data_IF_266439751169
#
_entry.id   IF_266439751169
#
_cell.length_a   1.000
_cell.length_b   1.000
_cell.length_c   1.000
_cell.angle_alpha   90.00
_cell.angle_beta   90.00
_cell.angle_gamma   90.00
#
_symmetry.space_group_name_H-M   'P 1'
#
loop_
_entity.id
_entity.type
_entity.pdbx_description
1 polymer ?
#
# COMPACT_ATOMS: atom_id res chain seq x y z
N UNK A 1 -10.17 -21.23 16.65
CA UNK A 1 -8.82 -20.54 16.12
C UNK A 1 -8.44 -19.76 14.91
N UNK A 2 -8.16 -18.34 15.23
CA UNK A 2 -8.89 -17.40 14.06
C UNK A 2 -7.59 -17.38 12.92
N UNK A 3 -8.11 -16.78 11.71
CA UNK A 3 -7.12 -17.02 10.51
C UNK A 3 -6.17 -15.82 10.86
N UNK A 4 -6.59 -14.85 11.81
CA UNK A 4 -5.66 -13.66 12.81
C UNK A 4 -3.95 -14.55 12.98
N UNK A 5 -4.51 -15.79 14.13
CA UNK A 5 -3.50 -16.43 14.31
C UNK A 5 -2.38 -17.07 13.92
N UNK A 6 -3.22 -17.72 12.56
CA UNK A 6 -2.30 -18.21 11.18
C UNK A 6 -1.35 -17.35 10.78
N UNK A 7 -2.06 -16.32 10.49
CA UNK A 7 -0.90 -15.16 9.25
C UNK A 7 -0.25 -14.66 10.52
N UNK A 8 -0.34 -14.40 11.97
CA UNK A 8 0.92 -13.70 12.76
C UNK A 8 2.00 -14.62 13.33
N UNK A 9 1.49 -16.17 12.62
CA UNK A 9 2.77 -17.30 12.40
C UNK A 9 3.55 -17.05 11.34
N UNK A 10 3.12 -16.53 10.58
CA UNK A 10 3.23 -16.73 8.91
C UNK A 10 5.19 -15.79 8.37
N UNK A 11 4.83 -15.04 10.05
CA UNK A 11 5.88 -13.40 9.72
C UNK A 11 7.18 -14.17 10.62
N UNK A 12 7.07 -15.67 10.97
CA UNK A 12 8.15 -16.70 11.53
C UNK A 12 8.49 -17.14 10.22
N UNK A 13 8.29 -17.72 9.19
CA UNK A 13 9.23 -18.60 8.78
C UNK A 13 9.11 -18.62 7.17
N UNK A 14 9.86 -18.62 5.95
CA UNK A 14 10.36 -18.74 4.61
C UNK A 14 9.83 -17.81 3.77
N UNK A 15 9.80 -16.72 2.75
CA UNK A 15 11.38 -17.40 1.99
C UNK A 15 11.20 -17.88 0.65
N UNK A 16 11.34 -17.23 -0.29
CA UNK A 16 12.05 -17.82 -1.77
C UNK A 16 12.44 -16.24 -2.48
N UNK A 17 13.21 -17.05 -3.22
CA UNK A 17 14.37 -15.69 -3.60
C UNK A 17 14.07 -15.47 -5.52
N UNK A 18 14.81 -13.96 -5.16
CA UNK A 18 15.58 -13.44 -6.81
C UNK A 18 14.97 -13.63 -8.23
N UNK A 19 14.78 -12.68 -8.84
CA UNK A 19 15.37 -12.58 -10.01
C UNK A 19 16.09 -11.20 -10.41
N UNK A 20 16.90 -10.97 -11.26
CA UNK A 20 18.21 -9.86 -11.75
C UNK A 20 17.73 -9.24 -12.92
N UNK A 21 18.23 -7.68 -12.88
CA UNK A 21 18.19 -7.81 -14.65
C UNK A 21 19.41 -5.71 -14.04
N UNK A 22 19.96 -5.80 -15.31
CA UNK A 22 21.26 -4.63 -15.33
C UNK A 22 20.68 -3.41 -15.39
N UNK A 23 21.34 -2.50 -15.18
CA UNK A 23 21.48 -0.74 -14.91
C UNK A 23 22.18 -0.86 -16.78
N UNK A 24 21.16 0.58 -16.80
CA UNK A 24 21.77 1.12 -17.89
C UNK A 24 21.85 3.10 -18.01
N UNK A 25 22.38 4.04 -18.01
CA UNK A 25 21.81 5.43 -17.20
C UNK A 25 22.08 6.67 -18.45
N UNK A 26 21.35 7.31 -18.22
CA UNK A 26 21.77 8.78 -18.25
C UNK A 26 21.27 10.17 -19.84
N UNK A 27 21.19 11.13 -20.06
CA UNK A 27 19.97 11.69 -19.07
C UNK A 27 20.03 13.32 -20.50
N UNK A 28 19.15 13.52 -19.73
CA UNK A 28 19.33 15.71 -20.28
C UNK A 28 18.09 15.95 -21.07
N UNK A 29 17.38 16.92 -20.43
CA UNK A 29 16.62 18.05 -21.03
C UNK A 29 16.11 18.74 -19.80
N UNK A 30 16.10 20.42 -19.80
CA UNK A 30 16.07 21.51 -19.04
C UNK A 30 15.06 21.96 -20.16
N UNK A 31 13.67 22.65 -19.67
CA UNK A 31 12.46 23.33 -20.47
C UNK A 31 11.64 24.17 -19.47
N UNK A 32 11.79 25.74 -19.07
CA UNK A 32 11.51 27.01 -18.17
C UNK A 32 10.16 27.10 -18.95
N UNK A 33 9.78 27.26 -17.79
CA UNK A 33 8.88 29.20 -18.22
C UNK A 33 7.22 29.09 -18.14
N UNK A 34 6.52 29.72 -17.14
CA UNK A 34 5.24 30.69 -17.57
C UNK A 34 4.22 29.69 -16.66
N UNK A 35 3.33 30.24 -16.08
CA UNK A 35 3.00 31.47 -15.71
C UNK A 35 1.77 31.50 -14.54
N UNK A 36 1.34 31.77 -13.97
CA UNK A 36 0.05 31.97 -13.05
C UNK A 36 -0.94 32.25 -13.67
N UNK A 37 -1.84 31.38 -14.35
CA UNK A 37 -3.38 31.46 -14.56
C UNK A 37 -4.40 30.13 -14.84
N UNK A 38 -5.16 30.07 -13.53
CA UNK A 38 -6.13 29.05 -13.27
C UNK A 38 -5.63 28.21 -12.13
N UNK A 39 -6.63 28.55 -10.61
CA UNK A 39 -6.72 28.13 -9.51
C UNK A 39 -7.65 26.58 -9.87
N UNK A 40 -7.06 25.46 -10.56
CA UNK A 40 -7.88 24.23 -10.30
C UNK A 40 -6.47 23.43 -10.19
N UNK A 41 -5.89 22.94 -9.12
CA UNK A 41 -4.66 22.31 -8.97
C UNK A 41 -5.31 20.86 -9.19
N UNK A 42 -4.97 20.62 -9.90
CA UNK A 42 -4.97 19.25 -10.91
C UNK A 42 -3.93 18.78 -9.91
N UNK A 43 -4.39 17.81 -9.06
CA UNK A 43 -3.66 16.57 -7.76
C UNK A 43 -3.53 15.84 -9.02
N UNK A 44 -1.99 15.84 -9.42
CA UNK A 44 -1.94 14.78 -10.13
C UNK A 44 -0.84 14.30 -9.30
N UNK A 45 -0.92 12.60 -9.48
CA UNK A 45 0.36 11.55 -8.44
C UNK A 45 1.47 11.53 -9.85
N UNK A 46 2.21 10.91 -9.79
CA UNK A 46 3.34 10.53 -10.56
C UNK A 46 2.60 9.49 -11.22
N UNK A 47 1.29 8.85 -11.57
CA UNK A 47 0.74 7.64 -12.05
C UNK A 47 -0.55 7.99 -12.57
N UNK A 48 -0.65 9.46 -12.42
CA UNK A 48 -2.08 9.45 -12.87
C UNK A 48 -2.73 10.73 -12.24
N UNK A 49 -4.10 10.96 -12.62
CA UNK A 49 -5.01 12.06 -12.42
C UNK A 49 -5.42 11.68 -11.48
N UNK A 50 -5.40 12.16 -9.84
CA UNK A 50 -6.41 11.79 -9.29
C UNK A 50 -7.86 12.14 -9.38
N UNK A 51 -8.88 11.11 -9.14
CA UNK A 51 -10.70 11.26 -9.59
C UNK A 51 -10.55 12.81 -8.52
N UNK A 52 -11.50 12.77 -9.61
CA UNK A 52 -12.90 13.89 -8.69
C UNK A 52 -13.54 13.81 -7.94
N UNK A 53 -14.00 12.31 -7.66
CA UNK A 53 -15.06 11.77 -7.02
C UNK A 53 -14.26 10.64 -6.39
N UNK A 54 -13.94 10.69 -5.11
CA UNK A 54 -13.90 9.84 -4.15
C UNK A 54 -14.90 8.67 -3.76
N UNK A 55 -14.62 7.53 -3.76
CA UNK A 55 -15.80 6.84 -3.19
C UNK A 55 -16.07 6.73 -1.83
N UNK A 56 -17.60 7.13 -1.31
CA UNK A 56 -18.06 7.57 -0.36
C UNK A 56 -17.78 6.53 0.93
N UNK A 57 -16.81 6.86 1.88
CA UNK A 57 -17.38 6.21 3.34
C UNK A 57 -18.32 5.35 3.61
N UNK A 58 -17.98 4.78 4.29
CA UNK A 58 -19.39 3.76 5.32
C UNK A 58 -18.91 3.48 6.17
N UNK A 59 -19.94 3.89 6.94
CA UNK A 59 -20.12 3.78 8.66
C UNK A 59 -19.85 2.35 9.05
N UNK A 60 -18.53 2.17 9.97
CA UNK A 60 -18.13 1.15 10.61
C UNK A 60 -17.55 0.60 11.58
N UNK A 61 -17.67 -0.15 12.37
CA UNK A 61 -16.66 -0.04 13.71
C UNK A 61 -15.49 -0.65 13.51
N UNK A 62 -14.59 -0.35 14.64
CA UNK A 62 -12.89 -0.78 14.31
C UNK A 62 -12.78 -2.20 13.96
N UNK A 63 -13.48 -2.67 14.63
CA UNK A 63 -13.96 -4.53 14.15
C UNK A 63 -14.03 -5.03 12.98
N UNK A 64 -14.76 -4.27 12.09
CA UNK A 64 -15.54 -4.51 11.16
C UNK A 64 -14.30 -3.89 9.45
N UNK A 65 -13.66 -2.78 9.96
CA UNK A 65 -12.37 -2.54 9.50
C UNK A 65 -11.11 -3.05 9.41
N UNK A 66 -10.80 -3.84 10.70
CA UNK A 66 -9.64 -4.95 10.59
C UNK A 66 -10.47 -5.95 9.52
N UNK A 67 -11.81 -6.49 9.84
CA UNK A 67 -12.01 -7.34 9.03
C UNK A 67 -11.81 -7.11 7.39
N UNK A 68 -12.46 -6.28 6.81
CA UNK A 68 -11.86 -5.34 5.55
C UNK A 68 -10.46 -5.41 5.07
N UNK A 69 -9.70 -4.67 6.17
CA UNK A 69 -8.56 -4.57 5.47
C UNK A 69 -7.51 -6.04 5.70
N UNK A 70 -7.91 -7.06 6.67
CA UNK A 70 -7.25 -8.57 6.26
C UNK A 70 -7.60 -8.85 5.14
N UNK A 71 -9.17 -9.11 4.96
CA UNK A 71 -9.82 -9.72 3.77
C UNK A 71 -8.80 -8.84 2.84
N UNK A 72 -9.07 -7.54 2.54
CA UNK A 72 -8.00 -7.12 1.24
C UNK A 72 -6.83 -7.34 1.28
N UNK A 73 -6.31 -7.62 2.38
CA UNK A 73 -4.36 -7.72 2.09
C UNK A 73 -4.34 -9.64 1.53
N UNK A 74 -5.00 -10.19 2.38
CA UNK A 74 -5.04 -11.60 1.65
C UNK A 74 -5.56 -11.79 0.27
N UNK A 75 -6.36 -10.97 0.05
CA UNK A 75 -6.51 -11.33 -1.60
C UNK A 75 -6.06 -10.63 -2.55
N UNK A 76 -5.21 -9.13 -1.79
CA UNK A 76 -4.37 -8.38 -2.60
C UNK A 76 -2.88 -9.01 -3.09
N UNK A 77 -2.69 -10.20 -1.97
CA UNK A 77 -1.47 -10.95 -2.38
C UNK A 77 -1.40 -11.73 -3.72
N UNK A 78 -0.56 -12.01 -4.20
CA UNK A 78 0.14 -13.47 -4.90
C UNK A 78 -0.43 -14.58 -4.65
N UNK A 79 -1.41 -15.35 -5.76
CA UNK A 79 -2.49 -15.91 -5.53
C UNK A 79 -1.59 -17.24 -5.03
N UNK A 80 -1.31 -17.94 -4.04
CA UNK A 80 -0.44 -19.18 -3.77
C UNK A 80 -1.25 -20.38 -3.28
N UNK A 81 -0.89 -21.72 -3.09
CA UNK A 81 -1.70 -22.78 -3.42
C UNK A 81 -3.08 -22.92 -2.27
N UNK A 82 -2.94 -22.03 -1.01
CA UNK A 82 -3.89 -21.89 -0.21
C UNK A 82 -4.86 -20.77 -0.75
N UNK A 83 -4.90 -20.08 -1.98
CA UNK A 83 -5.51 -18.78 -2.18
C UNK A 83 -7.06 -19.43 -2.38
N UNK A 84 -7.71 -20.43 -2.78
CA UNK A 84 -8.93 -20.85 -2.68
C UNK A 84 -9.28 -21.44 -1.09
N UNK A 85 -8.97 -21.30 -0.94
CA UNK A 85 -8.38 -21.70 1.11
C UNK A 85 -9.58 -20.48 1.32
N UNK A 86 -8.39 -19.98 1.12
CA UNK A 86 -8.92 -18.12 1.77
C UNK A 86 -9.72 -17.61 1.47
N UNK A 87 -10.26 -17.70 -0.05
CA UNK A 87 -11.56 -16.99 -0.99
C UNK A 87 -12.92 -17.63 0.62
N UNK A 88 -12.97 -18.77 0.54
CA UNK A 88 -14.28 -19.13 2.00
C UNK A 88 -13.80 -18.48 3.44
N UNK A 89 -12.80 -18.33 3.20
CA UNK A 89 -12.63 -17.53 5.02
C UNK A 89 -13.06 -16.27 4.68
N UNK A 90 -12.58 -15.53 3.61
CA UNK A 90 -13.02 -14.35 3.37
C UNK A 90 -14.93 -14.02 2.95
N UNK A 91 -15.36 -15.11 2.45
CA UNK A 91 -16.37 -14.88 2.42
C UNK A 91 -17.40 -15.00 3.87
N UNK A 92 -17.14 -15.90 4.80
CA UNK A 92 -17.63 -16.07 5.98
C UNK A 92 -17.40 -14.72 6.96
N UNK A 93 -16.72 -13.87 6.32
CA UNK A 93 -15.83 -12.78 7.61
C UNK A 93 -16.90 -11.53 7.05
N UNK A 94 -16.99 -11.80 5.30
CA UNK A 94 -17.36 -10.57 4.52
C UNK A 94 -19.10 -10.16 5.26
N UNK A 95 -19.61 -11.77 5.51
CA UNK A 95 -20.94 -11.82 6.31
C UNK A 95 -21.05 -10.80 7.39
N UNK A 96 -20.27 -10.69 7.82
CA UNK A 96 -19.89 -9.56 9.24
C UNK A 96 -20.41 -8.33 8.48
N UNK A 97 -19.62 -7.57 7.44
CA UNK A 97 -19.92 -6.39 7.38
C UNK A 97 -21.02 -5.84 6.56
N UNK A 98 -21.24 -4.15 6.63
CA UNK A 98 -21.87 -3.63 5.89
C UNK A 98 -22.62 -4.30 4.44
N UNK A 99 -23.73 -4.51 4.08
CA UNK A 99 -24.01 -5.28 2.89
C UNK A 99 -23.29 -4.11 1.26
N UNK A 100 -22.95 -3.00 1.51
CA UNK A 100 -22.51 -2.11 0.39
C UNK A 100 -20.61 -2.48 0.40
N UNK A 101 -20.21 -2.86 1.51
CA UNK A 101 -18.81 -3.60 1.23
C UNK A 101 -18.80 -4.99 1.31
N UNK A 102 -19.80 -6.55 2.00
CA UNK A 102 -19.26 -6.94 1.78
C UNK A 102 -19.81 -7.21 0.24
N UNK A 103 -20.81 -6.95 -0.47
CA UNK A 103 -20.53 -7.03 -2.02
C UNK A 103 -19.47 -7.00 -2.52
N UNK A 104 -18.72 -6.05 -2.43
CA UNK A 104 -17.53 -6.00 -3.27
C UNK A 104 -16.35 -7.05 -3.26
N UNK A 105 -16.52 -7.83 -1.89
CA UNK A 105 -15.87 -9.14 -1.51
C UNK A 105 -16.12 -10.23 -2.53
N UNK A 106 -17.77 -10.21 -2.59
CA UNK A 106 -18.28 -11.79 -2.73
C UNK A 106 -18.38 -11.91 -4.36
N UNK A 107 -18.36 -10.23 -5.18
CA UNK A 107 -18.04 -10.01 -6.42
C UNK A 107 -16.68 -10.71 -7.01
N UNK A 108 -15.67 -9.93 -6.26
CA UNK A 108 -14.38 -10.87 -6.37
C UNK A 108 -14.30 -12.21 -6.12
N UNK A 109 -14.59 -12.76 -5.13
CA UNK A 109 -14.38 -14.28 -4.37
C UNK A 109 -15.31 -15.01 -5.62
N UNK A 110 -16.53 -14.38 -5.84
CA UNK A 110 -17.34 -15.35 -6.84
C UNK A 110 -15.60 -15.71 -8.46
N UNK A 111 -15.97 -14.24 -8.82
CA UNK A 111 -15.52 -14.16 -10.09
C UNK A 111 -13.33 -14.96 -9.79
N UNK A 112 -13.06 -15.05 -8.62
CA UNK A 112 -11.94 -15.47 -8.48
C UNK A 112 -12.24 -17.26 -8.75
N UNK A 113 -12.85 -17.82 -7.56
CA UNK A 113 -13.34 -19.09 -8.04
C UNK A 113 -13.52 -19.53 -9.41
N UNK A 114 -14.37 -18.38 -10.43
CA UNK A 114 -14.62 -18.89 -11.52
C UNK A 114 -13.15 -19.04 -12.59
N UNK A 115 -12.19 -18.46 -12.82
CA UNK A 115 -11.42 -18.02 -13.14
C UNK A 115 -10.07 -19.53 -12.33
N UNK A 116 -10.09 -19.73 -11.88
CA UNK A 116 -9.39 -21.01 -11.24
C UNK A 116 -8.29 -20.42 -10.32
N UNK A 117 -7.08 -21.10 -9.52
CA UNK A 117 -5.82 -20.72 -9.21
C UNK A 117 -5.30 -20.17 -10.27
N UNK A 118 -4.41 -21.12 -11.25
CA UNK A 118 -3.78 -20.29 -12.82
C UNK A 118 -3.91 -19.21 -13.11
N UNK A 119 -5.64 -19.23 -13.87
CA UNK A 119 -5.87 -17.65 -13.77
C UNK A 119 -6.22 -16.86 -13.24
N UNK A 120 -6.12 -16.79 -11.99
CA UNK A 120 -5.32 -15.67 -10.63
C UNK A 120 -4.13 -15.37 -10.82
N UNK A 121 -3.29 -16.50 -10.85
CA UNK A 121 -1.89 -15.85 -10.87
C UNK A 121 -1.35 -15.44 -12.36
N UNK A 122 -1.41 -15.95 -13.50
CA UNK A 122 -1.82 -15.48 -14.54
C UNK A 122 -2.73 -13.33 -14.21
N UNK A 123 -3.88 -13.59 -14.54
CA UNK A 123 -4.13 -12.32 -14.18
C UNK A 123 -3.61 -11.20 -13.15
N UNK A 124 -3.07 -11.93 -12.16
CA UNK A 124 -2.47 -10.64 -10.85
C UNK A 124 -1.02 -10.45 -11.55
N UNK A 125 -0.19 -11.26 -12.07
CA UNK A 125 0.61 -10.98 -13.02
C UNK A 125 0.69 -9.71 -14.22
N UNK A 126 -0.29 -9.48 -14.76
CA UNK A 126 -0.95 -8.74 -16.15
C UNK A 126 -1.13 -7.66 -15.69
N UNK A 127 -1.99 -7.76 -14.29
CA UNK A 127 -2.80 -6.34 -13.66
C UNK A 127 -1.47 -5.68 -12.48
N UNK A 128 -1.03 -6.01 -11.79
CA UNK A 128 0.21 -5.96 -11.16
C UNK A 128 1.30 -5.43 -11.26
N UNK A 129 2.25 -6.50 -11.80
CA UNK A 129 3.56 -6.69 -12.53
C UNK A 129 3.61 -6.12 -14.00
N UNK A 130 3.16 -6.25 -14.56
CA UNK A 130 3.19 -5.70 -15.83
C UNK A 130 3.08 -4.07 -16.12
N UNK A 131 1.99 -3.72 -15.10
CA UNK A 131 1.24 -2.39 -15.32
C UNK A 131 1.66 -1.39 -13.93
N UNK A 132 2.84 -0.16 -14.39
CA UNK A 132 2.88 0.67 -13.41
C UNK A 132 2.06 1.40 -12.85
N UNK A 133 0.58 1.45 -13.73
CA UNK A 133 -0.08 1.95 -13.14
C UNK A 133 -1.23 1.89 -11.90
N UNK A 134 -0.91 0.09 -12.06
CA UNK A 134 -1.85 -0.80 -10.90
C UNK A 134 -0.99 -1.17 -9.90
N UNK A 135 0.05 -0.45 -9.33
CA UNK A 135 1.51 -0.76 -8.93
C UNK A 135 0.75 -0.87 -7.12
N UNK A 136 0.44 -2.00 -6.30
CA UNK A 136 0.48 -1.89 -4.72
C UNK A 136 1.68 -0.88 -4.04
N UNK A 137 1.94 -0.49 -4.31
CA UNK A 137 3.09 0.69 -3.47
C UNK A 137 3.22 1.64 -3.35
N UNK A 138 2.22 1.90 -2.14
CA UNK A 138 2.12 3.35 -1.86
C UNK A 138 2.64 4.70 -2.28
N UNK A 139 4.05 4.67 -2.01
CA UNK A 139 5.17 5.41 -2.07
C UNK A 139 5.15 6.31 -3.28
N UNK A 140 5.01 4.98 -4.45
CA UNK A 140 4.66 5.07 -5.97
C UNK A 140 4.28 6.18 -6.37
N UNK A 141 2.83 6.36 -6.05
CA UNK A 141 1.49 7.32 -6.36
C UNK A 141 2.51 8.48 -6.01
N UNK A 142 2.87 8.96 -4.61
CA UNK A 142 3.55 9.95 -4.16
C UNK A 142 4.57 10.97 -4.53
N UNK A 143 5.41 9.71 -4.82
CA UNK A 143 6.89 10.45 -5.55
C UNK A 143 7.66 9.63 -6.40
N UNK A 144 6.93 8.88 -7.17
CA UNK A 144 6.92 7.61 -8.34
C UNK A 144 8.42 6.98 -7.92
N UNK A 145 9.23 6.41 -9.06
CA UNK A 145 10.20 5.79 -8.88
C UNK A 145 11.31 6.65 -9.04
N UNK A 146 11.72 7.21 -8.02
CA UNK A 146 12.79 8.68 -7.53
C UNK A 146 13.89 8.40 -6.52
N UNK A 147 14.83 8.51 -6.42
CA UNK A 147 15.77 8.44 -5.44
C UNK A 147 15.02 8.85 -3.99
N UNK A 148 13.96 10.44 -3.81
CA UNK A 148 12.77 9.76 -2.68
C UNK A 148 12.34 8.93 -2.40
N UNK A 149 11.58 8.18 -3.25
CA UNK A 149 11.36 6.53 -2.80
C UNK A 149 11.84 5.79 -1.64
N UNK A 150 13.02 5.91 -1.80
CA UNK A 150 14.00 5.22 -0.54
C UNK A 150 13.82 5.55 0.62
N UNK A 151 13.78 6.98 0.54
CA UNK A 151 13.49 7.91 2.35
C UNK A 151 11.62 7.65 2.37
N UNK A 152 10.74 7.52 1.17
CA UNK A 152 9.53 6.83 1.84
C UNK A 152 9.16 5.57 2.12
N UNK A 153 9.96 5.01 1.64
CA UNK A 153 10.00 3.32 2.49
C UNK A 153 10.48 3.07 3.56
N UNK A 154 11.72 4.00 4.18
CA UNK A 154 11.99 4.18 5.65
C UNK A 154 11.22 4.90 6.51
N UNK A 155 10.29 5.88 6.02
CA UNK A 155 9.21 6.72 6.82
C UNK A 155 8.13 5.55 6.87
N UNK A 156 7.71 4.54 6.01
CA UNK A 156 6.43 3.73 6.21
C UNK A 156 7.37 2.79 6.84
N UNK A 157 8.26 2.27 7.56
CA UNK A 157 8.85 1.37 8.15
C UNK A 157 8.95 1.64 9.30
N UNK A 158 9.11 3.13 10.11
CA UNK A 158 9.45 3.79 11.14
C UNK A 158 8.15 4.23 11.48
N UNK A 159 7.37 4.55 10.62
CA UNK A 159 5.49 4.35 11.04
C UNK A 159 5.48 3.13 11.41
N UNK A 160 5.56 2.26 10.60
CA UNK A 160 5.07 0.24 11.12
C UNK A 160 5.39 0.54 12.74
N UNK A 161 6.47 0.32 12.69
CA UNK A 161 7.78 -0.24 14.07
C UNK A 161 6.95 1.24 14.97
N UNK A 162 6.75 2.78 15.08
CA UNK A 162 5.65 2.83 16.19
C UNK A 162 4.55 2.41 16.26
N UNK A 163 3.64 1.69 15.50
CA UNK A 163 3.18 0.75 15.74
C UNK A 163 2.96 -0.74 16.30
N UNK A 164 4.27 -1.09 16.44
CA UNK A 164 4.58 -2.30 17.07
C UNK A 164 4.83 -3.13 16.01
N UNK A 165 4.91 -2.88 15.28
CA UNK A 165 4.88 -3.88 13.98
C UNK A 165 6.82 -3.70 13.18
N UNK A 166 6.88 -5.55 13.09
CA UNK A 166 8.67 -5.46 12.13
C UNK A 166 8.26 -5.66 11.10
N UNK A 167 8.53 -4.94 10.07
CA UNK A 167 8.37 -5.25 8.67
C UNK A 167 9.64 -6.39 8.49
N UNK A 168 9.54 -7.49 7.68
CA UNK A 168 10.42 -8.42 7.53
C UNK A 168 11.40 -7.54 6.21
N UNK A 169 13.22 -8.02 6.10
CA UNK A 169 13.95 -7.61 5.18
C UNK A 169 13.74 -7.54 3.67
N UNK A 170 12.57 -8.74 3.49
CA UNK A 170 12.09 -9.14 2.25
C UNK A 170 10.84 -8.52 1.80
N UNK A 171 10.39 -7.49 2.79
CA UNK A 171 9.15 -6.74 2.19
C UNK A 171 9.40 -5.37 2.44
N UNK A 172 8.58 -5.01 1.65
CA UNK A 172 8.93 -3.42 1.29
C UNK A 172 7.51 -2.84 2.15
N UNK A 173 8.18 -2.03 2.96
CA UNK A 173 6.99 -1.23 4.12
C UNK A 173 6.24 -0.40 3.61
N UNK A 174 5.99 -0.04 2.43
CA UNK A 174 5.26 0.79 1.63
C UNK A 174 3.98 -0.22 0.92
N UNK A 175 3.94 -1.46 0.82
CA UNK A 175 2.81 -2.20 0.19
C UNK A 175 1.95 -2.02 0.54
N UNK A 176 0.70 -2.01 0.04
CA UNK A 176 -0.80 -1.92 0.38
C UNK A 176 -0.55 -2.84 1.30
N UNK A 177 -0.24 -4.48 0.82
CA UNK A 177 -0.85 -5.87 2.02
C UNK A 177 -0.47 -5.04 3.46
N UNK A 178 0.78 -4.88 3.24
CA UNK A 178 1.52 -4.97 4.61
C UNK A 178 0.42 -3.61 5.30
N UNK A 179 0.23 -2.46 4.85
CA UNK A 179 -0.23 -1.48 5.91
C UNK A 179 -1.79 -1.77 6.13
N UNK A 180 -2.37 -2.96 5.44
CA UNK A 180 -3.50 -3.48 5.52
C UNK A 180 -3.54 -4.37 6.41
N UNK A 181 -2.57 -5.34 6.77
CA UNK A 181 -2.16 -5.87 7.55
C UNK A 181 -2.01 -5.55 9.02
N UNK A 182 -1.28 -4.20 9.17
CA UNK A 182 -1.20 -3.20 10.26
C UNK A 182 -2.42 -2.87 10.76
N UNK A 183 -3.60 -2.65 9.85
CA UNK A 183 -5.14 -2.00 10.46
C UNK A 183 -5.43 -3.28 10.58
N UNK A 184 -4.95 -4.65 10.03
CA UNK A 184 -5.81 -5.36 10.64
C UNK A 184 -5.57 -6.10 12.19
N UNK A 185 -4.52 -6.07 12.17
CA UNK A 185 -3.79 -6.81 13.41
C UNK A 185 -3.31 -5.60 14.47
N UNK A 186 -4.09 -4.08 14.28
CA UNK A 186 -3.53 -3.41 15.71
C UNK A 186 -5.12 -2.91 16.59
N UNK A 187 -4.57 -2.59 17.62
CA UNK A 187 -5.52 -2.53 18.93
C UNK A 187 -5.73 -1.21 19.07
N UNK A 188 -6.87 -0.82 19.62
CA UNK A 188 -7.01 0.59 20.35
C UNK A 188 -6.20 1.72 19.44
N UNK A 189 -5.96 2.92 20.21
CA UNK A 189 -4.80 4.04 19.64
C UNK A 189 -3.76 3.16 18.44
N UNK A 190 -3.18 2.29 18.70
CA UNK A 190 -2.30 2.21 17.47
C UNK A 190 -3.78 1.43 16.19
N UNK A 191 -4.46 0.90 16.26
CA UNK A 191 -5.45 0.74 15.29
C UNK A 191 -5.97 2.55 14.50
N UNK A 192 -6.20 3.00 15.52
CA UNK A 192 -6.94 4.55 15.10
C UNK A 192 -5.46 5.07 13.81
N UNK A 193 -4.02 5.02 14.56
CA UNK A 193 -3.18 5.48 13.52
C UNK A 193 -2.79 4.75 12.31
N UNK A 194 -2.99 3.70 11.95
CA UNK A 194 -2.86 2.67 11.55
C UNK A 194 -3.71 3.21 9.82
N UNK A 195 -4.82 3.38 10.78
CA UNK A 195 -6.10 3.59 9.83
C UNK A 195 -5.94 5.27 8.89
N UNK A 196 -5.09 5.83 10.12
CA UNK A 196 -4.99 7.12 9.65
C UNK A 196 -3.81 7.15 8.71
N UNK A 197 -2.68 6.11 8.73
CA UNK A 197 -1.56 5.68 8.05
C UNK A 197 -2.28 5.55 6.41
N UNK A 198 -3.07 4.38 6.63
CA UNK A 198 -4.01 4.28 5.16
C UNK A 198 -4.68 5.17 4.63
N UNK A 199 -5.34 5.51 5.42
CA UNK A 199 -6.07 6.81 4.92
C UNK A 199 -5.36 8.63 4.82
N UNK A 200 -4.71 8.28 4.83
CA UNK A 200 -3.58 9.64 4.49
C UNK A 200 -3.05 9.54 3.14
N UNK A 201 -3.03 8.29 2.55
CA UNK A 201 -2.56 7.27 1.38
C UNK A 201 -3.84 7.69 0.33
N UNK A 202 -5.10 8.14 0.51
CA UNK A 202 -6.56 7.40 -0.22
C UNK A 202 -6.13 8.27 -1.84
N UNK A 203 -5.43 9.29 -2.02
CA UNK A 203 -5.53 9.56 -3.16
C UNK A 203 -4.56 8.64 -4.11
N UNK A 204 -3.60 7.90 -3.44
CA UNK A 204 -2.86 7.09 -4.13
C UNK A 204 -3.92 6.16 -4.28
N UNK A 205 -4.64 5.46 -3.81
CA UNK A 205 -5.87 4.51 -3.24
C UNK A 205 -6.71 4.61 -4.70
N UNK A 206 -7.43 6.32 -4.49
CA UNK A 206 -8.21 6.31 -5.94
C UNK A 206 -7.61 6.21 -7.21
N UNK A 207 -6.23 6.92 -7.44
CA UNK A 207 -5.81 6.84 -8.66
C UNK A 207 -5.69 5.07 -9.29
N UNK A 208 -5.32 4.06 -7.86
CA UNK A 208 -5.55 2.31 -8.43
C UNK A 208 -6.40 2.17 -8.70
N UNK A 209 -7.49 2.71 -7.82
CA UNK A 209 -8.99 2.17 -8.08
C UNK A 209 -9.48 2.64 -10.10
N UNK A 210 -9.17 3.66 -9.73
CA UNK A 210 -9.13 4.09 -11.42
C UNK A 210 -8.85 3.41 -12.37
N UNK A 211 -7.83 3.03 -12.22
CA UNK A 211 -6.48 2.54 -12.85
C UNK A 211 -7.19 0.87 -13.36
N UNK A 212 -7.47 0.23 -12.50
CA UNK A 212 -7.99 -0.72 -12.50
C UNK A 212 -9.42 -1.39 -12.79
N UNK A 213 -10.17 -0.15 -12.44
CA UNK A 213 -11.61 0.21 -13.42
C UNK A 213 -11.40 0.34 -14.91
N UNK A 214 -10.48 1.38 -15.19
CA UNK A 214 -10.17 1.74 -16.67
C UNK A 214 -9.96 0.14 -17.75
N UNK A 215 -9.35 -0.81 -17.00
CA UNK A 215 -8.84 -1.81 -17.16
C UNK A 215 -10.00 -2.65 -17.32
N UNK A 216 -10.97 -2.91 -16.78
CA UNK A 216 -11.75 -3.71 -16.04
C UNK A 216 -11.85 -5.13 -15.45
N UNK A 217 -10.93 -4.21 -14.32
CA UNK A 217 -10.14 -5.83 -13.39
C UNK A 217 -10.86 -5.69 -11.64
N UNK A 218 -11.40 -6.71 -12.33
CA UNK A 218 -12.11 -7.67 -10.76
C UNK A 218 -11.56 -6.77 -9.64
N UNK A 219 -10.22 -6.55 -9.51
CA UNK A 219 -9.34 -5.82 -8.14
C UNK A 219 -9.66 -5.23 -7.90
N UNK A 220 -10.34 -3.98 -8.75
CA UNK A 220 -10.89 -2.96 -8.01
C UNK A 220 -12.29 -2.94 -7.31
N UNK A 221 -13.11 -3.82 -7.33
CA UNK A 221 -13.87 -4.28 -5.87
C UNK A 221 -13.06 -4.19 -4.72
N UNK A 222 -11.99 -4.69 -4.95
CA UNK A 222 -11.26 -4.88 -3.16
C UNK A 222 -10.44 -3.65 -3.13
N UNK A 223 -10.28 -2.43 -3.98
CA UNK A 223 -9.98 -1.53 -3.45
C UNK A 223 -11.41 -0.33 -3.45
N UNK A 224 -11.97 -0.52 -4.13
CA UNK A 224 -13.22 0.03 -3.52
C UNK A 224 -14.24 -0.30 -2.05
N UNK A 225 -13.79 -1.64 -1.62
CA UNK A 225 -14.03 -1.97 -0.49
C UNK A 225 -13.61 -1.27 0.64
N UNK A 226 -11.67 -1.11 0.29
CA UNK A 226 -11.27 -0.54 1.27
C UNK A 226 -11.13 1.15 0.98
N UNK A 227 -11.70 1.46 0.64
CA UNK A 227 -11.77 2.79 0.18
C UNK A 227 -12.89 3.54 1.20
N UNK A 228 -14.03 2.45 0.99
CA UNK A 228 -15.37 2.53 1.95
C UNK A 228 -15.08 2.32 3.50
N UNK A 229 -13.68 1.75 3.73
CA UNK A 229 -13.99 1.58 5.10
C UNK A 229 -12.52 2.29 5.86
N UNK A 230 -12.38 3.73 4.78
CA UNK A 230 -11.51 4.46 5.62
C UNK A 230 -12.27 5.85 5.93
N UNK A 231 -11.72 6.58 6.94
CA UNK A 231 -12.51 7.56 7.46
C UNK A 231 -12.14 8.85 6.19
N UNK A 232 -12.81 9.81 6.38
CA UNK A 232 -12.60 11.10 5.96
C UNK A 232 -11.38 11.74 6.31
N UNK A 233 -10.54 12.30 6.24
CA UNK A 233 -8.88 12.45 6.18
C UNK A 233 -9.13 14.39 5.45
N UNK A 234 -8.73 15.49 6.14
CA UNK A 234 -8.63 16.30 6.08
C UNK A 234 -7.45 16.76 4.73
N UNK A 235 -7.30 17.66 3.96
CA UNK A 235 -6.48 17.42 3.08
C UNK A 235 -5.06 18.44 3.47
N UNK A 236 -5.15 18.52 4.66
CA UNK A 236 -4.17 19.54 5.48
C UNK A 236 -3.30 18.16 5.73
N UNK A 237 -4.00 17.21 6.84
CA UNK A 237 -3.22 15.95 7.62
C UNK A 237 -2.80 15.33 6.23
N UNK A 238 -3.63 14.78 5.20
CA UNK A 238 -3.00 14.12 4.39
C UNK A 238 -2.14 14.46 3.67
N UNK A 239 -2.03 16.07 3.38
CA UNK A 239 -0.60 16.71 2.41
C UNK A 239 0.64 16.82 3.82
N UNK A 240 0.12 16.73 4.92
CA UNK A 240 1.02 16.46 6.14
C UNK A 240 1.95 15.19 5.84
N UNK A 241 1.27 14.23 5.82
CA UNK A 241 1.75 12.66 5.78
C UNK A 241 2.26 12.76 4.18
N UNK A 242 2.03 12.87 3.17
CA UNK A 242 2.60 13.05 1.95
C UNK A 242 4.24 13.55 2.46
N UNK A 243 3.94 14.89 2.76
CA UNK A 243 5.28 15.91 2.85
C UNK A 243 6.24 15.06 3.75
N UNK A 244 6.00 14.47 4.26
CA UNK A 244 6.62 13.70 6.17
C UNK A 244 7.40 12.47 5.11
N UNK A 245 6.30 11.60 3.83
CA UNK A 245 7.35 11.31 3.13
C UNK A 245 8.42 11.92 2.19
N UNK A 246 8.41 12.61 1.77
CA UNK A 246 9.05 13.77 0.62
C UNK A 246 10.25 13.89 1.28
N UNK A 247 10.24 14.39 2.50
CA UNK A 247 11.28 15.03 3.12
C UNK A 247 12.52 13.50 4.05
N UNK A 248 11.16 12.67 4.23
CA UNK A 248 11.87 11.86 5.84
C UNK A 248 11.13 12.62 6.14
N UNK A 249 11.84 11.43 7.76
CA UNK A 249 11.43 12.22 8.91
C UNK A 249 11.87 13.08 9.62
N UNK A 250 11.68 14.40 10.40
CA UNK A 250 12.32 15.37 10.90
C UNK A 250 14.13 14.54 11.30
N UNK A 251 14.78 15.06 11.18
CA UNK A 251 16.29 15.13 11.46
C UNK A 251 16.54 14.61 13.05
N UNK A 252 15.61 14.83 13.71
CA UNK A 252 15.62 14.82 15.33
C UNK A 252 15.20 14.10 16.07
N UNK A 253 15.16 12.84 15.70
CA UNK A 253 14.59 11.22 15.96
C UNK A 253 15.81 10.76 15.40
N UNK A 254 16.85 10.82 14.61
CA UNK A 254 18.29 10.20 14.70
C UNK A 254 19.38 10.20 15.77
N UNK A 255 18.80 8.93 16.74
CA UNK A 255 20.63 9.43 17.74
C UNK A 255 21.54 9.20 16.63
N UNK A 256 22.20 10.81 17.07
CA UNK A 256 23.83 10.20 16.70
C UNK A 256 24.69 9.50 17.19
N UNK A 257 24.58 8.26 16.70
CA UNK A 257 25.33 7.21 17.10
C UNK A 257 26.63 7.73 15.98
N UNK A 258 27.36 8.29 16.84
CA UNK A 258 28.65 8.69 16.54
C UNK A 258 29.52 7.37 15.75
N UNK A 259 29.17 7.38 14.53
CA UNK A 259 30.07 5.86 13.52
C UNK A 259 31.44 6.50 13.65
N UNK A 260 32.62 5.68 14.58
CA UNK A 260 34.08 5.64 14.16
C UNK A 260 34.32 4.91 13.01
N UNK A 261 34.53 6.01 12.23
CA UNK A 261 35.42 5.50 10.78
C UNK A 261 36.98 6.00 10.89
N UNK A 262 37.53 5.18 10.94
CA UNK A 262 39.00 5.05 11.16
C UNK A 262 39.76 6.09 10.07
N UNK A 263 40.12 6.98 9.77
CA UNK A 263 40.69 7.83 8.87
C UNK A 263 41.95 6.82 8.31
N UNK A 264 42.18 6.05 7.54
CA UNK A 264 43.71 5.64 6.83
C UNK A 264 43.64 6.80 6.26
N UNK A 265 44.98 7.61 6.35
CA UNK A 265 45.81 8.21 5.55
C UNK A 265 46.92 7.10 5.12
N UNK A 266 47.02 6.82 4.00
CA UNK A 266 48.63 6.52 3.73
C UNK A 266 49.54 7.85 3.43
N UNK A 267 50.68 7.14 4.17
CA UNK A 267 52.02 7.67 4.55
C UNK A 267 52.56 8.01 3.42
N UNK A 268 53.09 8.46 1.93
CA UNK A 268 54.08 7.89 1.13
C UNK A 268 55.42 8.87 1.41
N UNK A 269 55.86 8.22 1.70
CA UNK A 269 57.56 7.74 1.49
C UNK A 269 58.43 8.17 0.55
#
# INVERSE_FOLDING_TARGET
MSLFDKLARRTASGGAQSADAPPTATPAGIGSGGGARDVQRTLRTHTGQVPTQFIAPVEMSAQQRKVVAMAASVLLRYPGPDYLAHLAVVDEQAATLPLAVASDFIDFTSWARGIGGRGLEEHYVETFDQRRRCSLFLSYYAVGDTRQRGMAILSFREQLESLGFSVSEDELADHLCVILEAVGLSEGAAHERAVELLASHRQGLEVLRAALTQLGSPYASLIIAVCKALPEVDADTAQKYVDLIRTGPPAEMVGIADLPFPTAQPDFI
#
